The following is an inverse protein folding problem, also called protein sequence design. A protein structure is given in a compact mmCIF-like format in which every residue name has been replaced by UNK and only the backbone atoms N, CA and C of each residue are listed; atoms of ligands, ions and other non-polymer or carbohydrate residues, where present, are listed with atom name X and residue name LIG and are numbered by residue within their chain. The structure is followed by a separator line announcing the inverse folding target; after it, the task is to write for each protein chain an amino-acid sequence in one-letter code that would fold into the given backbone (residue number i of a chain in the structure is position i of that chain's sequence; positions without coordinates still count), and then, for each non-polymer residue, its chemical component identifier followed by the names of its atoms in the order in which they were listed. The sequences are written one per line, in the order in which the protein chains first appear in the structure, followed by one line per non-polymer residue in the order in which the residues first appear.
data_IF_596169739752
#
_entry.id   IF_596169739752
#
_cell.length_a   1.000
_cell.length_b   1.000
_cell.length_c   1.000
_cell.angle_alpha   90.00
_cell.angle_beta   90.00
_cell.angle_gamma   90.00
#
_symmetry.space_group_name_H-M   'P 1'
#
loop_
_entity.id
_entity.type
_entity.pdbx_description
1 polymer ?
#
# COMPACT_ATOMS: atom_id res chain seq x y z
N UNK A 1 -9.64 -0.49 -10.24
CA UNK A 1 -9.40 -0.10 -8.69
C UNK A 1 -9.32 1.09 -8.38
N UNK A 2 -8.93 1.00 -6.77
CA UNK A 2 -8.64 1.99 -5.64
C UNK A 2 -8.59 1.39 -4.56
N UNK A 3 -6.90 2.32 -4.97
CA UNK A 3 -6.31 1.76 -3.43
C UNK A 3 -6.91 2.80 -1.77
N UNK A 4 -6.92 2.36 -0.90
CA UNK A 4 -6.76 3.44 0.28
C UNK A 4 -6.50 2.62 1.15
N UNK A 5 -5.47 3.95 2.18
CA UNK A 5 -4.35 2.84 3.27
C UNK A 5 -4.93 4.01 4.63
N UNK A 6 -4.70 3.28 5.48
CA UNK A 6 -4.96 3.81 6.85
C UNK A 6 -3.69 4.17 7.57
N UNK A 7 -2.79 5.33 7.52
CA UNK A 7 -2.08 5.75 8.17
C UNK A 7 -1.65 5.09 9.69
N UNK A 8 -2.80 5.46 10.06
CA UNK A 8 -3.24 5.16 11.71
C UNK A 8 -2.94 3.71 12.27
N UNK A 9 -3.37 2.76 11.15
CA UNK A 9 -2.96 1.59 11.65
C UNK A 9 -1.84 0.96 10.75
N UNK A 10 -1.13 1.71 9.88
CA UNK A 10 0.27 1.17 9.42
C UNK A 10 1.21 0.84 10.74
N UNK A 11 2.18 0.13 10.29
CA UNK A 11 2.99 -0.55 11.55
C UNK A 11 4.56 -0.12 10.73
N UNK A 12 4.40 0.22 9.62
CA UNK A 12 5.81 0.96 9.46
C UNK A 12 6.89 0.12 9.02
N UNK A 13 6.38 -1.28 8.37
CA UNK A 13 6.90 -2.59 8.52
C UNK A 13 7.54 -2.46 7.24
N UNK A 14 7.06 -1.55 6.18
CA UNK A 14 7.80 -1.49 4.25
C UNK A 14 7.38 -2.64 3.81
N UNK A 15 6.70 -3.60 4.05
CA UNK A 15 6.08 -4.74 3.29
C UNK A 15 4.96 -4.13 2.09
N UNK A 16 4.44 -3.00 2.10
CA UNK A 16 4.30 -2.69 0.81
C UNK A 16 4.64 -2.20 -0.16
N UNK A 17 6.14 -1.25 -0.01
CA UNK A 17 6.93 -0.66 0.00
C UNK A 17 7.82 -1.71 -1.31
N UNK A 18 8.17 -2.89 -0.72
CA UNK A 18 8.58 -3.69 -1.14
C UNK A 18 8.00 -4.41 -1.94
N UNK A 19 6.16 -4.99 -2.22
CA UNK A 19 5.59 -5.45 -2.77
C UNK A 19 5.40 -4.34 -3.95
N UNK A 20 5.10 -3.23 -4.12
CA UNK A 20 4.98 -2.38 -4.79
C UNK A 20 4.97 -1.08 -4.99
N UNK A 21 6.61 -0.68 -5.35
CA UNK A 21 6.96 0.51 -4.73
C UNK A 21 6.66 1.58 -5.78
N UNK A 22 5.39 1.22 -6.75
CA UNK A 22 5.33 2.11 -7.84
C UNK A 22 3.80 3.05 -6.92
N UNK A 23 3.41 2.27 -6.37
CA UNK A 23 2.27 2.60 -5.38
C UNK A 23 2.25 3.24 -3.88
N UNK A 24 3.05 2.96 -3.87
CA UNK A 24 3.77 2.92 -1.91
C UNK A 24 5.28 3.35 -1.85
N UNK A 25 5.14 4.29 -0.49
CA UNK A 25 6.37 4.73 -0.26
C UNK A 25 5.79 5.17 1.32
N UNK A 26 7.19 4.74 1.91
CA UNK A 26 7.05 5.21 3.81
C UNK A 26 7.63 6.94 3.69
N UNK A 27 7.12 7.42 4.35
CA UNK A 27 7.64 9.02 5.88
C UNK A 27 8.82 8.15 6.38
N UNK A 28 9.97 9.31 5.97
CA UNK A 28 11.21 9.05 6.70
C UNK A 28 11.39 9.42 8.06
N UNK A 29 10.26 10.55 8.75
CA UNK A 29 10.52 10.32 10.22
C UNK A 29 10.36 9.40 11.02
N UNK A 30 8.82 8.32 10.21
CA UNK A 30 8.41 7.46 11.34
C UNK A 30 8.15 5.61 10.04
N UNK A 31 8.20 5.84 9.55
CA UNK A 31 8.25 4.59 8.26
C UNK A 31 6.84 4.43 7.68
N UNK A 32 5.57 5.15 8.28
CA UNK A 32 4.84 5.11 8.19
C UNK A 32 4.44 5.39 5.98
N UNK A 33 3.21 4.74 5.73
CA UNK A 33 2.90 4.15 4.81
C UNK A 33 2.28 5.77 3.98
N UNK A 34 2.41 5.99 2.35
CA UNK A 34 2.54 6.76 1.85
C UNK A 34 1.70 6.39 0.63
N UNK A 35 0.88 6.98 -0.06
CA UNK A 35 -0.03 5.82 -1.10
C UNK A 35 0.06 7.26 -2.32
N UNK A 36 0.97 6.47 -3.36
CA UNK A 36 1.69 7.72 -4.16
C UNK A 36 0.18 7.50 -5.48
N UNK A 37 -0.05 6.15 -5.62
CA UNK A 37 -1.18 5.87 -6.74
C UNK A 37 -2.30 4.99 -6.28
N UNK A 38 -3.45 5.90 -6.08
CA UNK A 38 -5.15 5.40 -5.62
C UNK A 38 -5.52 5.13 -6.31
N UNK A 39 -4.95 4.85 -7.62
CA UNK A 39 -5.44 4.20 -9.15
C UNK A 39 -5.08 3.44 -9.67
N UNK A 40 -4.30 2.30 -9.76
CA UNK A 40 -2.95 2.18 -10.46
C UNK A 40 -3.16 1.32 -11.25
N UNK A 41 -2.19 1.75 -12.72
CA UNK A 41 -2.14 0.92 -13.48
C UNK A 41 -2.39 -1.09 -13.48
N UNK A 42 -3.21 -1.36 -14.95
CA UNK A 42 -3.48 -2.87 -14.72
C UNK A 42 -1.88 -3.54 -14.58
N UNK A 43 -0.65 -3.22 -14.63
CA UNK A 43 0.08 -4.22 -14.75
C UNK A 43 0.53 -4.37 -13.42
N UNK A 44 0.06 -3.79 -12.45
CA UNK A 44 0.90 -3.32 -11.32
C UNK A 44 -0.25 -3.94 -10.19
N UNK A 45 -1.48 -4.00 -10.57
CA UNK A 45 -3.08 -4.58 -9.76
C UNK A 45 -2.25 -5.63 -8.84
N UNK A 46 -1.61 -6.64 -10.00
CA UNK A 46 -1.61 -8.08 -8.54
C UNK A 46 -0.42 -7.80 -7.92
N UNK A 47 0.52 -6.60 -7.63
CA UNK A 47 1.36 -6.44 -6.94
C UNK A 47 0.54 -5.90 -5.87
N UNK A 48 -0.46 -5.01 -5.84
CA UNK A 48 -1.31 -4.12 -5.13
C UNK A 48 -2.10 -4.83 -3.82
N UNK A 49 -2.64 -6.02 -4.47
CA UNK A 49 -3.35 -7.20 -4.28
C UNK A 49 -2.61 -8.19 -2.83
N UNK A 50 -1.53 -8.19 -3.08
CA UNK A 50 -0.25 -8.77 -2.47
C UNK A 50 0.04 -7.70 -0.90
N UNK A 51 0.24 -6.90 -1.84
CA UNK A 51 0.58 -5.33 -0.40
C UNK A 51 -0.53 -5.65 0.55
N UNK A 52 -1.93 -5.55 0.12
CA UNK A 52 -2.83 -5.68 1.02
C UNK A 52 -2.76 -6.54 1.81
N UNK A 53 -2.71 -8.15 0.92
CA UNK A 53 -2.81 -9.28 2.10
C UNK A 53 -1.37 -9.05 2.80
N UNK A 54 -0.41 -8.63 2.77
CA UNK A 54 1.00 -9.12 3.34
C UNK A 54 0.79 -7.81 4.54
N UNK A 55 0.38 -6.89 4.60
CA UNK A 55 0.54 -5.97 5.27
C UNK A 55 -0.30 -6.42 6.85
N UNK A 56 0.44 -6.51 8.01
CA UNK A 56 0.36 -6.98 9.28
C UNK A 56 -0.90 -6.58 9.50
N UNK A 57 -1.24 -5.17 9.57
CA UNK A 57 -1.70 -4.34 10.16
C UNK A 57 -2.85 -4.10 9.57
N UNK A 58 -3.32 -4.62 8.52
CA UNK A 58 -4.28 -4.29 7.52
C UNK A 58 -4.54 -3.07 7.55
N UNK A 59 -3.53 -1.86 7.07
CA UNK A 59 -3.85 -1.03 7.09
C UNK A 59 -4.17 -0.27 5.53
N UNK A 60 -3.93 -1.43 4.57
CA UNK A 60 -4.17 -1.16 3.23
C UNK A 60 -5.73 -1.92 2.65
N UNK A 61 -6.64 -1.15 2.14
CA UNK A 61 -7.51 -1.35 1.59
C UNK A 61 -7.65 -1.58 0.04
N UNK A 62 -8.12 -2.35 -0.61
CA UNK A 62 -8.14 -2.31 -2.09
C UNK A 62 -9.94 -2.47 -2.76
N UNK A 63 -10.56 -1.38 -3.22
CA UNK A 63 -11.81 -1.29 -4.43
C UNK A 63 -11.30 -2.04 -5.72
N UNK A 64 -11.94 -2.97 -5.73
CA UNK A 64 -12.18 -3.49 -7.36
C UNK A 64 -13.37 -2.58 -8.38
N UNK A 65 -13.34 -2.18 -8.34
CA UNK A 65 -13.99 -0.76 -9.05
C UNK A 65 -13.59 0.40 -9.49
#
# INVERSE_FOLDING_TARGET
MRVHVDQEKCCGSGLCVLTAPGVFDQRDEDGIVLLLAPEPPEPIRPDVREASTVCPSGAITVTER
#
